data_IF_535103649162
#
_entry.id   IF_535103649162
#
_cell.length_a   1.000
_cell.length_b   1.000
_cell.length_c   1.000
_cell.angle_alpha   90.00
_cell.angle_beta   90.00
_cell.angle_gamma   90.00
#
_symmetry.space_group_name_H-M   'P 1'
#
loop_
_entity.id
_entity.type
_entity.pdbx_description
1 polymer ?
#
# COMPACT_ATOMS: atom_id res chain seq x y z
N UNK A 1 -0.31 -11.42 -19.43
CA UNK A 1 0.08 -10.41 -18.75
C UNK A 1 -0.63 -9.09 -17.64
N UNK A 2 -0.55 -9.66 -16.34
CA UNK A 2 -1.51 -9.13 -15.14
C UNK A 2 -0.85 -7.52 -15.08
N UNK A 3 -1.40 -6.34 -15.61
CA UNK A 3 -1.44 -5.03 -14.94
C UNK A 3 -1.53 -4.52 -13.20
N UNK A 4 -0.39 -3.76 -13.00
CA UNK A 4 -0.16 -3.71 -11.47
C UNK A 4 -1.89 -2.81 -11.26
N UNK A 5 -2.11 -1.84 -12.24
CA UNK A 5 -3.02 -0.87 -11.70
C UNK A 5 -4.45 -2.10 -11.83
N UNK A 6 -4.74 -2.55 -12.42
CA UNK A 6 -6.29 -3.88 -12.93
C UNK A 6 -5.76 -4.28 -11.35
N UNK A 7 -4.84 -5.17 -11.07
CA UNK A 7 -4.64 -5.79 -9.49
C UNK A 7 -4.90 -5.37 -8.21
N UNK A 8 -4.15 -3.96 -8.60
CA UNK A 8 -4.34 -2.84 -7.32
C UNK A 8 -6.14 -2.29 -7.15
N UNK A 9 -6.65 -2.34 -8.05
CA UNK A 9 -8.00 -2.13 -8.86
C UNK A 9 -9.08 -3.02 -8.38
N UNK A 10 -9.21 -4.45 -8.84
CA UNK A 10 -9.36 -5.65 -8.20
C UNK A 10 -9.17 -5.96 -6.39
N UNK A 11 -8.11 -5.52 -5.80
CA UNK A 11 -7.55 -5.55 -4.54
C UNK A 11 -8.21 -4.25 -3.73
N UNK A 12 -8.68 -3.31 -4.11
CA UNK A 12 -9.51 -2.37 -3.18
C UNK A 12 -10.79 -2.90 -3.45
N UNK A 13 -11.35 -3.30 -4.72
CA UNK A 13 -12.80 -3.76 -4.54
C UNK A 13 -13.14 -4.85 -3.78
N UNK A 14 -12.13 -5.66 -3.24
CA UNK A 14 -12.40 -6.56 -2.37
C UNK A 14 -13.19 -5.87 -0.73
N UNK A 15 -12.59 -4.97 -0.44
CA UNK A 15 -13.60 -4.25 0.87
C UNK A 15 -13.44 -2.70 1.00
N UNK A 16 -14.16 -2.05 1.09
CA UNK A 16 -14.56 -0.07 0.92
C UNK A 16 -13.04 0.08 1.67
N UNK A 17 -12.63 -0.82 2.86
CA UNK A 17 -11.41 -0.14 3.94
C UNK A 17 -10.60 -0.75 3.39
N UNK A 18 -9.98 -1.17 2.14
CA UNK A 18 -8.73 -1.49 1.66
C UNK A 18 -7.75 -0.29 1.09
N UNK A 19 -8.04 0.23 0.52
CA UNK A 19 -7.48 1.77 0.45
C UNK A 19 -7.14 2.31 1.39
N UNK A 20 -7.67 2.77 2.40
CA UNK A 20 -6.87 3.06 3.67
C UNK A 20 -6.35 2.37 4.65
N UNK A 21 -6.49 1.34 4.88
CA UNK A 21 -5.99 0.06 5.08
C UNK A 21 -4.85 0.20 4.78
N UNK A 22 -4.42 0.11 3.27
CA UNK A 22 -3.22 -0.10 2.47
C UNK A 22 -2.44 1.26 2.57
N UNK A 23 -2.60 2.21 2.68
CA UNK A 23 -1.86 3.75 3.57
C UNK A 23 -1.54 3.49 4.68
N UNK A 24 -2.17 3.02 5.60
CA UNK A 24 -2.29 3.42 6.67
C UNK A 24 -1.57 2.64 7.72
N UNK A 25 -0.78 1.78 7.83
CA UNK A 25 0.05 0.63 8.59
C UNK A 25 -0.34 -0.83 7.45
N UNK A 26 -1.32 -0.68 6.57
CA UNK A 26 -0.99 -1.90 5.82
C UNK A 26 -0.63 -1.91 4.27
N UNK A 27 0.85 -1.00 4.04
CA UNK A 27 1.44 -0.55 2.91
C UNK A 27 2.44 -1.76 2.80
N UNK A 28 3.43 -1.97 3.54
CA UNK A 28 3.65 -3.54 3.49
C UNK A 28 3.11 -4.38 3.21
N UNK A 29 1.89 -4.52 3.81
CA UNK A 29 1.25 -5.99 3.11
C UNK A 29 0.09 -5.62 1.64
N UNK A 30 0.42 -4.37 1.00
CA UNK A 30 -0.31 -4.11 -0.32
C UNK A 30 1.28 -4.78 -1.30
N UNK A 31 2.31 -4.20 -0.91
CA UNK A 31 3.83 -4.95 -1.43
C UNK A 31 3.83 -6.43 -1.81
N UNK A 32 3.36 -6.94 -0.13
CA UNK A 32 3.75 -8.32 -0.31
C UNK A 32 2.48 -8.96 -1.33
N UNK A 33 1.41 -8.49 -1.60
CA UNK A 33 0.58 -9.23 -2.21
C UNK A 33 0.54 -9.02 -3.44
N UNK A 34 1.66 -7.63 -4.39
CA UNK A 34 1.98 -7.08 -5.36
C UNK A 34 2.72 -8.60 -5.40
N UNK A 35 4.01 -8.91 -5.08
CA UNK A 35 5.20 -9.47 -5.18
C UNK A 35 4.35 -10.48 -5.31
N UNK A 36 3.65 -10.99 -5.08
CA UNK A 36 2.82 -12.96 -5.05
C UNK A 36 2.80 -12.94 -6.55
N UNK A 37 2.55 -11.39 -7.26
CA UNK A 37 1.81 -11.46 -8.74
C UNK A 37 2.92 -11.02 -9.40
N UNK A 38 3.71 -10.34 -8.93
CA UNK A 38 4.92 -9.33 -9.99
C UNK A 38 6.15 -9.76 -9.12
N UNK A 39 6.89 -10.92 -9.41
CA UNK A 39 7.85 -11.77 -8.97
C UNK A 39 8.96 -10.54 -8.99
N UNK A 40 9.40 -9.66 -9.47
CA UNK A 40 10.35 -8.35 -9.55
C UNK A 40 9.98 -7.03 -8.84
N UNK A 41 8.75 -7.22 -8.10
CA UNK A 41 8.31 -6.49 -7.49
C UNK A 41 9.53 -6.21 -5.91
N UNK A 42 9.54 -4.67 -5.83
CA UNK A 42 10.79 -4.17 -4.52
C UNK A 42 9.92 -3.11 -3.73
N UNK A 43 10.58 -3.32 -2.46
CA UNK A 43 9.71 -2.68 -1.87
C UNK A 43 10.71 -1.02 -1.58
N UNK A 44 10.09 0.08 -1.44
CA UNK A 44 10.36 0.56 -1.05
C UNK A 44 10.10 1.59 0.02
N UNK A 45 10.65 2.53 0.83
CA UNK A 45 10.37 3.50 2.05
C UNK A 45 10.84 5.02 2.13
N UNK A 46 10.19 5.33 2.48
CA UNK A 46 10.87 6.91 3.20
C UNK A 46 10.39 7.39 4.58
N UNK A 47 10.93 6.18 5.40
CA UNK A 47 10.19 6.39 7.07
C UNK A 47 8.98 6.42 7.34
N UNK A 48 7.62 6.70 6.64
CA UNK A 48 6.07 6.54 6.79
C UNK A 48 5.39 5.47 5.91
N UNK A 49 5.54 5.34 4.68
CA UNK A 49 4.83 5.05 3.44
C UNK A 49 5.89 3.96 3.04
N UNK A 50 5.08 2.73 2.41
CA UNK A 50 6.04 1.55 1.67
C UNK A 50 5.30 1.87 0.03
N UNK A 51 6.48 2.24 -0.87
CA UNK A 51 6.27 1.47 -2.15
C UNK A 51 6.04 0.77 -2.98
N UNK A 52 5.52 0.02 -3.78
CA UNK A 52 6.09 -1.26 -4.81
C UNK A 52 6.17 -0.31 -5.96
N UNK A 53 7.62 -0.95 -6.26
CA UNK A 53 8.74 -0.63 -7.66
C UNK A 53 8.32 -2.03 -8.46
N UNK A 54 7.97 -1.72 -9.20
CA UNK A 54 7.63 -2.86 -10.96
C UNK A 54 8.14 -2.10 -11.73
N UNK A 55 9.20 -2.89 -12.25
CA UNK A 55 10.17 -2.02 -13.52
C UNK A 55 10.51 -0.82 -12.97
N UNK A 56 10.06 0.18 -13.92
CA UNK A 56 10.65 1.53 -13.52
C UNK A 56 9.43 2.63 -13.00
N UNK A 57 8.29 1.75 -12.32
CA UNK A 57 7.20 2.30 -12.04
C UNK A 57 6.97 2.27 -10.56
N UNK A 58 6.53 3.14 -9.85
CA UNK A 58 6.24 3.10 -8.54
C UNK A 58 4.15 2.80 -8.37
N UNK A 59 3.95 2.04 -7.12
CA UNK A 59 2.88 1.64 -6.89
C UNK A 59 2.30 1.91 -5.31
N UNK A 60 1.44 2.00 -5.13
CA UNK A 60 0.61 2.74 -3.54
C UNK A 60 -0.49 1.41 -3.98
N UNK A 61 -1.75 1.65 -2.47
CA UNK A 61 -2.65 1.01 -3.04
C UNK A 61 -3.65 1.61 -3.92
N UNK A 62 -3.32 2.96 -3.88
CA UNK A 62 -3.45 4.18 -4.63
C UNK A 62 -3.84 4.02 -6.35
N UNK A 63 -2.60 2.99 -6.42
CA UNK A 63 -2.32 2.93 -8.14
C UNK A 63 -0.84 3.38 -8.28
N UNK A 64 -0.53 4.03 -9.27
CA UNK A 64 0.61 4.74 -9.91
C UNK A 64 1.11 5.99 -8.98
N UNK A 65 1.86 6.26 -8.35
CA UNK A 65 2.28 7.06 -7.98
C UNK A 65 4.12 7.72 -8.05
N UNK A 66 4.58 8.61 -7.87
CA UNK A 66 5.89 9.08 -7.99
C UNK A 66 6.27 9.21 -6.92
N UNK A 67 7.73 8.86 -6.29
CA UNK A 67 8.64 8.25 -5.55
C UNK A 67 9.19 9.74 -4.82
N UNK A 68 8.32 10.09 -3.16
CA UNK A 68 9.40 11.12 -2.95
C UNK A 68 10.79 10.91 -2.71
N UNK A 69 10.77 10.48 -1.45
CA UNK A 69 12.55 10.59 -1.07
C UNK A 69 12.51 8.92 -0.23
N UNK A 70 11.97 8.12 -1.24
CA UNK A 70 11.58 6.50 -1.11
C UNK A 70 12.99 6.30 -1.54
N UNK A 71 13.54 5.37 -0.67
CA UNK A 71 15.14 4.72 -0.63
C UNK A 71 14.37 3.03 -0.71
N UNK A 72 15.19 1.85 -1.58
CA UNK A 72 14.79 0.94 -1.23
C UNK A 72 14.96 0.18 0.02
N UNK A 73 14.06 -0.51 0.48
CA UNK A 73 13.96 -0.84 2.15
C UNK A 73 14.66 -2.03 2.71
N UNK A 74 15.15 -1.71 3.74
CA UNK A 74 16.97 -2.65 3.76
C UNK A 74 16.30 -3.96 4.81
N UNK A 75 16.85 -4.96 4.59
CA UNK A 75 15.94 -6.35 5.12
C UNK A 75 15.77 -5.91 6.74
N UNK A 76 16.13 -5.46 7.66
CA UNK A 76 15.96 -5.22 9.26
C UNK A 76 14.80 -4.21 8.85
N UNK A 77 14.78 -3.60 7.81
CA UNK A 77 13.07 -3.12 7.97
C UNK A 77 11.91 -3.66 7.63
N UNK A 78 12.34 -4.34 7.02
CA UNK A 78 11.07 -5.41 6.20
C UNK A 78 10.86 -6.35 7.45
N UNK A 79 11.95 -6.39 8.05
CA UNK A 79 11.23 -7.64 9.64
C UNK A 79 10.99 -6.69 10.40
N UNK A 80 11.12 -5.23 10.68
CA UNK A 80 10.04 -4.51 11.79
C UNK A 80 8.50 -4.48 10.94
N UNK A 81 8.71 -4.62 9.67
CA UNK A 81 7.22 -4.10 9.37
C UNK A 81 6.23 -5.36 9.53
N UNK A 82 6.64 -6.31 10.24
CA UNK A 82 5.82 -8.17 10.39
C UNK A 82 5.00 -7.63 11.38
N UNK A 83 5.36 -6.16 12.42
CA UNK A 83 4.81 -5.96 13.69
C UNK A 83 3.57 -5.03 13.44
N UNK A 84 3.72 -4.16 12.05
CA UNK A 84 2.80 -3.00 11.92
C UNK A 84 1.82 -3.40 12.22
N UNK A 85 0.91 -2.74 12.96
CA UNK A 85 -0.34 -2.90 12.90
C UNK A 85 -1.21 -1.70 12.29
N UNK A 86 -1.72 -2.31 11.12
CA UNK A 86 -2.80 -1.27 10.46
C UNK A 86 -3.80 -0.66 11.55
N UNK A 87 -3.92 0.32 10.74
CA UNK A 87 -5.00 1.33 11.60
C UNK A 87 -6.60 0.44 11.95
N UNK A 88 -6.63 0.36 13.35
CA UNK A 88 -8.28 0.06 13.58
C UNK A 88 -9.33 0.15 12.43
N UNK A 89 -9.94 -0.64 12.75
CA UNK A 89 -11.03 -0.56 11.17
C UNK A 89 -12.02 1.04 12.05
N UNK A 90 -12.51 1.43 11.37
CA UNK A 90 -13.45 2.72 11.66
C UNK A 90 -14.95 2.41 11.85
N UNK A 91 -15.21 2.53 12.74
CA UNK A 91 -17.01 2.75 12.83
C UNK A 91 -17.65 2.92 11.56
N UNK A 92 -18.97 2.86 10.85
CA UNK A 92 -20.05 3.57 10.25
C UNK A 92 -19.77 5.02 10.09
N UNK A 93 -19.68 5.93 11.18
CA UNK A 93 -19.82 7.27 11.30
C UNK A 93 -18.40 7.21 11.73
N UNK A 94 -17.22 6.66 11.71
CA UNK A 94 -15.59 7.72 11.72
C UNK A 94 -15.26 7.90 10.20
N UNK A 95 -15.96 6.09 9.35
CA UNK A 95 -15.56 6.23 7.93
C UNK A 95 -15.98 7.72 7.21
N UNK A 96 -17.64 7.89 7.40
CA UNK A 96 -18.64 8.73 7.07
C UNK A 96 -17.95 10.27 7.19
N UNK A 97 -17.64 10.85 8.77
CA UNK A 97 -16.13 11.43 8.85
C UNK A 97 -15.15 12.06 8.46
N UNK A 98 -14.44 10.71 8.05
CA UNK A 98 -13.00 11.01 6.89
C UNK A 98 -13.80 10.97 5.71
N UNK A 99 -14.48 10.48 4.93
CA UNK A 99 -15.43 10.97 3.69
C UNK A 99 -15.80 12.74 3.42
N UNK A 100 -16.14 13.18 4.42
CA UNK A 100 -16.16 14.61 4.52
C UNK A 100 -15.58 15.22 3.79
N UNK A 101 -14.41 15.20 5.10
CA UNK A 101 -13.44 15.89 5.33
C UNK A 101 -12.04 15.76 4.45
N UNK A 102 -11.88 15.09 3.66
CA UNK A 102 -11.08 14.56 2.39
C UNK A 102 -11.30 15.56 1.36
N UNK A 103 -11.32 16.76 1.43
CA UNK A 103 -12.15 17.29 0.02
C UNK A 103 -11.35 19.21 -0.13
#
# INVERSE_FOLDING_TARGET
MTNPLTFLAALRGLHPDLARYGRNGGCYRVYLALQQVFPNAQPYYDGDHVLTKIDEHFYDIGGSIEPGTHRPMSAHEQQRTQFWQPLPALSAEQALQEANHGR
#
